data_IF_224774577110
#
_entry.id   IF_224774577110
#
_cell.length_a   1.000
_cell.length_b   1.000
_cell.length_c   1.000
_cell.angle_alpha   90.00
_cell.angle_beta   90.00
_cell.angle_gamma   90.00
#
_symmetry.space_group_name_H-M   'P 1'
#
loop_
_entity.id
_entity.type
_entity.pdbx_description
1 polymer ?
#
# COMPACT_ATOMS: atom_id res chain seq x y z
N UNK A 1 -7.04 -2.58 17.19
CA UNK A 1 -6.35 -2.43 15.46
C UNK A 1 -6.83 -3.35 14.59
N UNK A 2 -7.37 -2.60 13.56
CA UNK A 2 -7.56 -3.33 11.92
C UNK A 2 -6.34 -3.84 11.53
N UNK A 3 -6.28 -4.87 10.79
CA UNK A 3 -5.65 -5.57 9.91
C UNK A 3 -5.93 -5.56 8.63
N UNK A 4 -5.07 -4.61 7.37
CA UNK A 4 -5.43 -5.08 6.08
C UNK A 4 -4.80 -5.72 5.42
N UNK A 5 -5.05 -6.62 4.48
CA UNK A 5 -4.49 -7.87 4.12
C UNK A 5 -4.41 -7.40 2.22
N UNK A 6 -2.99 -7.39 2.17
CA UNK A 6 -2.34 -6.39 0.71
C UNK A 6 -2.03 -7.58 0.08
N UNK A 7 -2.23 -8.00 -0.84
CA UNK A 7 -1.62 -9.04 -2.06
C UNK A 7 -0.74 -8.13 -2.76
N UNK A 8 0.37 -8.48 -2.19
CA UNK A 8 2.02 -7.70 -3.13
C UNK A 8 2.27 -7.74 -4.50
N UNK A 9 2.06 -7.17 -5.32
CA UNK A 9 2.10 -7.23 -7.12
C UNK A 9 3.34 -5.88 -7.33
N UNK A 10 4.45 -6.48 -7.63
CA UNK A 10 5.20 -5.96 -8.05
C UNK A 10 4.73 -5.06 -9.59
N UNK A 11 5.26 -4.05 -10.28
CA UNK A 11 4.87 -3.61 -11.14
C UNK A 11 3.49 -3.25 -11.20
N UNK A 12 2.56 -2.93 -10.68
CA UNK A 12 1.41 -2.51 -10.90
C UNK A 12 1.09 -0.70 -11.08
N UNK A 13 0.08 -0.65 -11.66
CA UNK A 13 -0.08 0.71 -12.26
C UNK A 13 -1.28 1.41 -10.97
N UNK A 14 -1.56 0.41 -10.33
CA UNK A 14 -2.87 0.45 -9.05
C UNK A 14 -2.48 1.87 -8.27
N UNK A 15 -3.54 2.89 -7.91
CA UNK A 15 -3.68 3.87 -7.22
C UNK A 15 -3.46 3.76 -5.47
N UNK A 16 -2.46 3.43 -5.11
CA UNK A 16 -2.35 2.75 -3.54
C UNK A 16 -3.49 3.86 -2.74
N UNK A 17 -3.37 5.18 -2.55
CA UNK A 17 -4.39 6.12 -1.78
C UNK A 17 -5.40 5.89 -2.28
N UNK A 18 -6.20 5.54 -3.03
CA UNK A 18 -7.44 5.07 -3.57
C UNK A 18 -8.00 3.66 -2.77
N UNK A 19 -6.98 2.48 -3.11
CA UNK A 19 -7.53 1.59 -2.14
C UNK A 19 -7.14 1.26 -0.88
N UNK A 20 -6.09 1.95 -0.18
CA UNK A 20 -6.44 2.07 1.01
C UNK A 20 -7.32 2.42 1.82
N UNK A 21 -8.22 3.96 1.12
CA UNK A 21 -9.03 4.76 1.91
C UNK A 21 -10.34 3.94 1.86
N UNK A 22 -10.77 2.87 0.28
CA UNK A 22 -11.86 1.66 0.15
C UNK A 22 -10.98 0.65 1.42
N UNK A 23 -10.03 0.51 1.64
CA UNK A 23 -9.98 -0.67 2.61
C UNK A 23 -10.76 -0.01 4.32
N UNK A 24 -10.11 1.13 4.32
CA UNK A 24 -10.65 1.83 5.31
C UNK A 24 -12.12 2.16 5.72
N UNK A 25 -12.72 2.10 4.54
CA UNK A 25 -14.86 2.39 4.80
C UNK A 25 -15.16 0.58 4.63
N UNK A 26 -14.26 -0.27 4.03
CA UNK A 26 -14.65 -1.87 3.73
C UNK A 26 -15.45 -2.47 5.42
N UNK A 27 -16.38 -3.25 4.95
CA UNK A 27 -17.13 -4.25 6.02
C UNK A 27 -16.47 -5.06 6.00
N UNK A 28 -16.40 -6.10 7.17
CA UNK A 28 -16.25 -7.44 7.41
C UNK A 28 -17.08 -8.24 6.78
N UNK A 29 -16.51 -9.02 5.79
CA UNK A 29 -16.98 -10.31 5.28
C UNK A 29 -17.52 -10.94 6.26
N UNK A 30 -19.14 -11.86 6.84
CA UNK A 30 -18.84 -12.42 7.63
C UNK A 30 -18.32 -14.40 7.65
N UNK A 31 -18.02 -14.46 6.38
CA UNK A 31 -17.40 -15.76 5.76
C UNK A 31 -16.19 -15.96 5.64
N UNK A 32 -15.81 -14.99 5.65
CA UNK A 32 -13.78 -15.30 5.73
C UNK A 32 -13.19 -14.14 7.03
N UNK A 33 -14.23 -13.33 7.68
CA UNK A 33 -13.95 -12.30 8.57
C UNK A 33 -13.14 -11.15 8.18
N UNK A 34 -12.89 -10.71 7.07
CA UNK A 34 -11.91 -10.14 6.50
C UNK A 34 -12.83 -8.66 5.78
N UNK A 35 -12.28 -7.85 6.17
CA UNK A 35 -12.91 -5.89 5.75
C UNK A 35 -12.42 -5.89 4.20
N UNK A 36 -13.31 -6.33 3.53
CA UNK A 36 -13.12 -6.83 2.00
C UNK A 36 -14.36 -6.17 1.45
N UNK A 37 -15.43 -5.75 1.64
CA UNK A 37 -16.72 -5.15 0.86
C UNK A 37 -17.08 -4.00 1.08
N UNK A 38 -17.30 -3.02 -0.09
CA UNK A 38 -17.72 -2.04 0.00
C UNK A 38 -18.74 -1.64 -0.82
N UNK A 39 -20.25 -1.91 -0.36
CA UNK A 39 -21.38 -1.54 -0.62
C UNK A 39 -21.46 0.15 -0.81
N UNK A 40 -22.23 0.87 -1.84
CA UNK A 40 -22.81 2.03 -2.07
C UNK A 40 -23.91 1.85 -3.03
N UNK A 41 -24.77 3.60 -2.86
CA UNK A 41 -25.88 3.79 -3.68
C UNK A 41 -25.48 3.99 -5.20
N UNK A 42 -24.28 5.43 -4.93
CA UNK A 42 -24.28 6.38 -5.98
C UNK A 42 -22.61 6.38 -5.87
N UNK A 43 -21.62 6.55 -7.11
CA UNK A 43 -20.73 7.45 -6.59
C UNK A 43 -20.68 8.63 -6.39
N UNK A 44 -21.95 9.31 -5.91
CA UNK A 44 -20.81 10.44 -5.21
C UNK A 44 -21.43 10.07 -3.59
N UNK A 45 -21.91 9.11 -3.35
CA UNK A 45 -22.42 8.31 -2.09
C UNK A 45 -21.03 8.15 -1.24
N UNK A 46 -20.56 6.95 -2.38
CA UNK A 46 -19.34 6.36 -2.25
C UNK A 46 -17.96 7.65 -2.35
N UNK A 47 -17.87 8.30 -2.74
CA UNK A 47 -17.21 9.74 -2.94
C UNK A 47 -17.00 10.94 -1.63
N UNK A 48 -18.49 10.78 -1.01
CA UNK A 48 -18.43 11.26 0.40
C UNK A 48 -17.86 10.67 1.17
N UNK A 49 -18.07 9.59 1.41
CA UNK A 49 -17.64 8.16 2.03
C UNK A 49 -15.77 8.34 2.64
N UNK A 50 -15.45 8.44 1.19
CA UNK A 50 -13.66 8.31 1.04
C UNK A 50 -13.55 9.65 1.44
N UNK A 51 -14.05 10.79 1.46
CA UNK A 51 -13.50 12.27 1.75
C UNK A 51 -13.66 12.75 3.13
N UNK A 52 -14.41 11.78 4.12
CA UNK A 52 -14.63 11.19 5.01
C UNK A 52 -14.00 10.63 6.12
N UNK A 53 -13.56 9.86 5.39
CA UNK A 53 -12.69 8.31 5.54
C UNK A 53 -11.10 9.08 5.83
N UNK A 54 -10.53 9.88 4.66
CA UNK A 54 -9.46 10.52 4.83
C UNK A 54 -9.53 12.23 5.67
N UNK A 55 -10.46 12.28 5.80
CA UNK A 55 -10.18 13.83 7.01
C UNK A 55 -10.30 13.44 7.95
N UNK A 56 -11.19 12.43 8.55
CA UNK A 56 -10.66 11.79 9.55
C UNK A 56 -9.33 11.34 9.94
N UNK A 57 -8.55 10.54 8.70
CA UNK A 57 -6.83 10.46 9.17
C UNK A 57 -6.16 11.21 8.79
N UNK A 58 -6.51 12.55 8.33
CA UNK A 58 -5.50 13.87 8.21
C UNK A 58 -6.22 15.23 8.78
N UNK A 59 -6.65 15.16 9.98
CA UNK A 59 -6.82 16.35 10.96
C UNK A 59 -6.40 17.46 10.70
N UNK A 60 -4.93 17.74 10.78
CA UNK A 60 -4.35 18.55 10.68
C UNK A 60 -4.01 19.55 9.23
N UNK A 61 -4.65 19.42 7.85
CA UNK A 61 -4.26 19.36 6.75
C UNK A 61 -5.63 19.89 5.51
N UNK A 62 -5.38 20.45 4.79
CA UNK A 62 -6.27 20.70 4.27
C UNK A 62 -7.76 19.84 3.40
N UNK A 63 -8.82 19.76 3.31
CA UNK A 63 -9.82 19.04 2.73
C UNK A 63 -9.22 18.82 1.48
N UNK A 64 -8.75 17.62 1.27
CA UNK A 64 -8.61 16.95 0.29
C UNK A 64 -9.78 16.32 -0.64
N UNK A 65 -10.11 17.07 -1.67
CA UNK A 65 -11.58 16.70 -2.17
C UNK A 65 -11.46 15.72 -2.89
N UNK A 66 -12.11 14.18 -2.69
CA UNK A 66 -11.70 12.87 -3.80
C UNK A 66 -12.75 13.35 -5.39
N UNK A 67 -12.51 13.69 -6.10
CA UNK A 67 -13.40 13.76 -7.46
C UNK A 67 -14.04 12.64 -7.56
N UNK A 68 -15.52 12.49 -8.37
CA UNK A 68 -16.17 11.56 -8.69
C UNK A 68 -15.42 11.11 -9.82
N UNK A 69 -15.10 11.89 -10.43
CA UNK A 69 -14.51 11.43 -12.23
C UNK A 69 -13.17 10.82 -11.83
N UNK A 70 -12.11 11.35 -10.66
CA UNK A 70 -11.09 10.52 -10.68
C UNK A 70 -11.53 9.15 -10.04
N UNK A 71 -12.60 9.24 -8.75
CA UNK A 71 -12.57 7.67 -7.96
C UNK A 71 -12.96 6.56 -9.42
N UNK A 72 -13.97 7.59 -10.47
CA UNK A 72 -14.54 6.70 -11.61
C UNK A 72 -13.44 5.93 -12.27
N UNK A 73 -12.74 6.86 -12.86
CA UNK A 73 -11.44 6.04 -13.32
C UNK A 73 -10.67 4.85 -12.77
N UNK A 74 -9.97 5.42 -11.31
CA UNK A 74 -9.37 4.67 -10.50
C UNK A 74 -10.39 3.49 -10.43
N UNK A 75 -11.27 2.98 -10.47
CA UNK A 75 -12.04 1.82 -10.17
C UNK A 75 -12.20 0.98 -11.25
N UNK A 76 -11.96 1.74 -12.58
CA UNK A 76 -12.12 1.50 -13.83
C UNK A 76 -10.29 0.77 -14.29
N UNK A 77 -9.47 1.40 -13.54
CA UNK A 77 -8.01 0.86 -13.73
C UNK A 77 -7.83 -0.46 -13.58
N UNK A 78 -8.61 -0.79 -12.35
CA UNK A 78 -7.75 -2.57 -12.25
C UNK A 78 -8.68 -3.38 -13.27
N UNK A 79 -8.29 -3.48 -14.36
CA UNK A 79 -8.95 -4.16 -15.66
C UNK A 79 -8.95 -5.90 -14.93
N UNK A 80 -7.66 -6.28 -14.54
CA UNK A 80 -7.59 -7.41 -14.02
C UNK A 80 -7.88 -8.07 -12.61
N UNK A 81 -8.82 -7.17 -12.05
CA UNK A 81 -8.92 -7.07 -11.06
C UNK A 81 -8.09 -7.71 -9.93
N UNK A 82 -6.71 -6.80 -9.76
CA UNK A 82 -5.72 -7.77 -8.93
C UNK A 82 -5.66 -7.42 -7.64
N UNK A 83 -6.85 -6.18 -7.03
CA UNK A 83 -6.50 -5.33 -5.66
C UNK A 83 -8.24 -5.75 -5.71
N UNK A 84 -9.14 -5.27 -6.80
CA UNK A 84 -10.70 -5.76 -6.39
C UNK A 84 -11.28 -5.90 -7.45
N UNK A 85 -12.36 -6.45 -7.29
CA UNK A 85 -13.51 -6.08 -7.98
C UNK A 85 -14.65 -5.44 -8.11
N UNK A 86 -14.59 -4.75 -9.04
CA UNK A 86 -15.84 -3.50 -9.32
C UNK A 86 -17.03 -3.63 -10.15
N UNK A 87 -18.04 -4.30 -9.25
CA UNK A 87 -19.46 -4.47 -9.86
C UNK A 87 -20.44 -2.87 -9.62
N UNK A 88 -20.31 -2.31 -10.97
CA UNK A 88 -21.28 -1.23 -11.28
C UNK A 88 -22.80 -1.48 -11.11
N UNK A 89 -23.28 -2.69 -11.39
CA UNK A 89 -24.24 -3.06 -11.40
C UNK A 89 -25.06 -2.93 -10.08
N UNK A 90 -24.57 -3.96 -9.30
CA UNK A 90 -24.65 -3.78 -8.04
C UNK A 90 -24.52 -3.46 -6.96
N UNK A 91 -23.37 -2.29 -7.43
CA UNK A 91 -23.02 -1.25 -6.70
C UNK A 91 -21.97 -2.12 -5.11
N UNK A 92 -20.81 -2.77 -5.73
CA UNK A 92 -20.27 -3.42 -4.81
C UNK A 92 -18.73 -3.31 -5.13
N UNK A 93 -17.84 -3.47 -4.70
CA UNK A 93 -16.48 -3.43 -4.57
C UNK A 93 -16.25 -4.07 -3.80
N UNK A 94 -15.52 -5.17 -4.05
CA UNK A 94 -14.69 -6.49 -3.32
C UNK A 94 -13.13 -6.61 -3.63
N UNK A 95 -12.68 -6.12 -2.18
CA UNK A 95 -11.38 -5.82 -2.51
C UNK A 95 -10.62 -7.53 -2.27
N UNK A 96 -9.66 -7.08 -3.28
CA UNK A 96 -9.21 -9.23 -3.13
C UNK A 96 -7.91 -9.05 -1.99
N UNK A 97 -8.07 -10.04 -0.88
CA UNK A 97 -7.53 -10.46 0.32
C UNK A 97 -7.52 -11.91 -0.45
N UNK A 98 -6.08 -11.97 -0.83
CA UNK A 98 -5.68 -13.66 -1.35
C UNK A 98 -5.23 -14.77 -0.10
N UNK A 99 -6.08 -14.92 0.57
CA UNK A 99 -5.17 -15.51 1.71
C UNK A 99 -4.90 -17.27 1.31
N UNK A 100 -6.51 -17.35 0.73
CA UNK A 100 -7.22 -18.71 0.73
C UNK A 100 -6.20 -20.07 -0.09
N UNK A 101 -5.43 -19.16 -1.12
CA UNK A 101 -4.73 -20.43 -1.92
C UNK A 101 -3.09 -20.28 -1.68
N UNK A 102 -2.95 -21.25 -0.48
CA UNK A 102 -1.42 -21.57 -0.65
C UNK A 102 -1.34 -22.09 -1.99
N UNK A 103 -0.64 -21.53 -3.24
CA UNK A 103 -0.20 -22.19 -4.47
C UNK A 103 1.02 -23.24 -3.38
N UNK A 104 0.47 -24.55 -3.93
CA UNK A 104 1.30 -25.42 -3.44
C UNK A 104 2.59 -25.15 -4.03
N UNK A 105 3.55 -24.63 -2.78
CA UNK A 105 4.93 -24.52 -3.32
C UNK A 105 5.78 -22.87 -3.18
N UNK A 106 4.63 -22.26 -3.41
CA UNK A 106 4.95 -20.54 -3.09
C UNK A 106 4.69 -19.67 -1.79
N UNK A 107 5.31 -19.03 -1.55
CA UNK A 107 4.90 -18.24 -0.29
C UNK A 107 4.08 -17.76 -1.03
N UNK A 108 3.24 -17.24 0.16
CA UNK A 108 2.08 -16.12 -0.61
C UNK A 108 2.57 -14.99 -0.54
N UNK A 109 2.38 -14.16 -1.52
CA UNK A 109 2.56 -12.77 -1.58
C UNK A 109 1.64 -11.57 -0.96
N UNK A 110 1.81 -11.71 -0.37
CA UNK A 110 0.89 -10.72 0.72
C UNK A 110 1.78 -9.92 2.10
N UNK A 111 1.14 -8.53 2.36
CA UNK A 111 1.69 -7.99 3.48
C UNK A 111 0.18 -8.01 3.98
N UNK A 112 0.92 -7.38 5.72
CA UNK A 112 -0.54 -6.88 6.51
C UNK A 112 0.12 -5.76 6.94
N UNK A 113 -1.28 -5.03 6.37
CA UNK A 113 -0.81 -3.32 7.05
C UNK A 113 -2.17 -3.52 8.16
N UNK A 114 -1.53 -2.27 9.09
CA UNK A 114 -1.87 -1.84 10.26
C UNK A 114 -2.93 -0.44 10.05
N UNK A 115 -3.91 0.10 11.10
CA UNK A 115 -4.59 1.39 10.79
C UNK A 115 -3.39 2.19 10.59
N UNK A 116 -2.57 2.19 11.49
CA UNK A 116 -1.63 3.44 12.02
C UNK A 116 -0.69 3.41 10.56
N UNK A 117 -0.14 2.05 10.13
CA UNK A 117 0.90 2.20 8.55
C UNK A 117 -0.19 2.83 7.11
N UNK A 118 -1.27 2.66 7.05
CA UNK A 118 -2.42 3.25 6.07
C UNK A 118 -2.86 4.64 6.52
N UNK A 119 -2.78 5.32 7.83
CA UNK A 119 -2.57 6.62 8.17
C UNK A 119 -1.43 7.31 7.70
N UNK A 120 -0.51 6.99 8.16
CA UNK A 120 0.77 7.19 7.93
C UNK A 120 0.92 7.26 6.25
N UNK A 121 0.47 6.88 5.71
CA UNK A 121 0.78 6.25 3.88
C UNK A 121 -0.16 7.26 3.27
N UNK A 122 -1.07 6.96 3.52
CA UNK A 122 -2.54 8.53 3.28
C UNK A 122 -2.14 9.95 3.37
N UNK A 123 -1.58 10.54 5.03
CA UNK A 123 -1.02 11.51 4.93
C UNK A 123 0.14 11.60 3.92
N UNK A 124 1.08 11.25 3.77
CA UNK A 124 2.04 11.59 2.79
C UNK A 124 1.32 11.27 1.35
N UNK A 125 0.71 11.01 1.16
CA UNK A 125 0.03 10.55 -0.50
C UNK A 125 0.92 10.67 -1.39
N UNK A 126 2.14 9.77 -1.31
CA UNK A 126 3.48 9.61 -2.12
C UNK A 126 2.99 7.89 -2.55
N UNK A 127 3.06 8.17 -3.54
CA UNK A 127 2.72 7.01 -4.28
C UNK A 127 3.97 6.13 -4.34
N UNK A 128 5.21 6.65 -4.60
CA UNK A 128 6.86 6.13 -4.32
C UNK A 128 6.97 5.53 -2.87
N UNK A 129 6.41 6.71 -2.16
CA UNK A 129 6.87 6.17 -0.70
C UNK A 129 6.01 4.97 0.26
N UNK A 130 4.76 4.88 -0.61
CA UNK A 130 3.98 3.69 0.08
C UNK A 130 4.64 2.40 -0.95
N UNK A 131 5.03 2.53 -2.23
CA UNK A 131 5.44 1.21 -2.83
C UNK A 131 6.99 0.91 -2.28
N UNK A 132 7.52 2.42 -2.01
CA UNK A 132 9.07 1.84 -0.89
C UNK A 132 8.54 0.89 0.28
N UNK A 133 7.97 1.47 1.05
CA UNK A 133 7.80 0.99 2.30
C UNK A 133 6.89 -0.30 2.15
N UNK A 134 5.88 -0.77 0.90
CA UNK A 134 5.47 -2.06 0.58
C UNK A 134 6.63 -3.10 0.40
N UNK A 135 7.50 -2.50 -0.46
CA UNK A 135 8.55 -3.44 -0.91
C UNK A 135 9.36 -3.67 0.32
N UNK A 136 9.92 -2.55 1.17
CA UNK A 136 10.21 -3.35 2.67
C UNK A 136 9.56 -3.75 3.38
N UNK A 137 8.73 -3.75 3.44
CA UNK A 137 7.39 -4.89 4.12
C UNK A 137 7.65 -6.63 3.63
N UNK A 138 7.18 -6.33 2.50
CA UNK A 138 7.35 -7.28 1.54
C UNK A 138 7.93 -8.39 1.76
N UNK A 139 9.61 -8.07 1.44
CA UNK A 139 10.68 -8.51 1.76
C UNK A 139 11.08 -8.66 3.15
N UNK A 140 10.75 -8.18 4.05
CA UNK A 140 10.85 -8.25 5.40
C UNK A 140 10.26 -9.65 5.99
N UNK A 141 9.11 -9.87 4.86
CA UNK A 141 8.07 -10.95 5.68
C UNK A 141 8.59 -11.89 4.77
N UNK A 142 8.79 -12.23 3.36
CA UNK A 142 9.50 -12.92 2.91
C UNK A 142 10.57 -13.39 4.03
N UNK A 143 11.98 -13.19 3.92
CA UNK A 143 12.81 -13.59 4.70
C UNK A 143 12.41 -14.73 5.53
N UNK A 144 11.06 -14.15 6.32
CA UNK A 144 11.07 -15.02 7.54
C UNK A 144 12.02 -14.54 8.82
N UNK A 145 12.48 -13.35 8.42
CA UNK A 145 13.43 -12.38 9.77
C UNK A 145 12.95 -11.56 10.41
N UNK A 146 12.07 -11.06 9.90
CA UNK A 146 11.24 -9.53 9.60
C UNK A 146 12.52 -8.34 9.23
N UNK A 147 14.02 -9.00 8.25
CA UNK A 147 15.05 -8.10 7.94
C UNK A 147 15.05 -8.43 6.49
N UNK A 148 15.67 -7.59 5.59
CA UNK A 148 16.28 -7.50 4.46
C UNK A 148 17.25 -6.49 4.06
N UNK A 149 17.90 -6.38 2.67
CA UNK A 149 19.12 -5.63 2.37
C UNK A 149 18.45 -5.77 0.87
N UNK A 150 18.51 -4.79 0.10
CA UNK A 150 18.42 -4.26 -0.80
C UNK A 150 19.59 -2.98 -1.49
N UNK A 151 19.86 -3.10 -2.38
CA UNK A 151 20.29 -1.78 -3.66
C UNK A 151 18.77 -0.68 -3.91
N UNK A 152 19.48 0.48 -4.22
CA UNK A 152 18.31 1.95 -4.77
C UNK A 152 18.18 0.94 -5.90
N UNK A 153 18.47 0.63 -6.57
CA UNK A 153 18.11 0.00 -8.30
C UNK A 153 17.51 -0.89 -8.65
N UNK A 154 17.98 -1.96 -6.99
CA UNK A 154 16.45 -3.11 -7.23
C UNK A 154 15.52 -2.78 -7.14
N UNK A 155 14.86 -1.47 -5.95
CA UNK A 155 13.59 -1.05 -5.90
C UNK A 155 13.33 -0.58 -6.77
N UNK A 156 13.94 0.77 -7.34
CA UNK A 156 14.01 1.18 -8.55
C UNK A 156 13.24 0.24 -9.76
N UNK A 157 13.92 -0.68 -10.52
CA UNK A 157 13.60 -1.73 -10.95
C UNK A 157 12.47 -2.16 -10.65
N UNK A 158 12.23 -2.77 -9.69
CA UNK A 158 10.98 -3.39 -8.92
C UNK A 158 9.66 -2.64 -9.39
N UNK A 159 9.61 -1.23 -9.20
CA UNK A 159 9.27 -0.24 -8.93
C UNK A 159 8.80 0.02 -10.77
N UNK A 160 9.30 0.05 -11.48
CA UNK A 160 9.47 0.84 -12.55
C UNK A 160 9.51 2.02 -12.70
N UNK A 161 10.07 2.45 -11.40
CA UNK A 161 10.73 3.84 -10.89
C UNK A 161 11.64 4.60 -12.07
N UNK A 162 11.58 5.69 -12.99
CA UNK A 162 12.75 5.86 -13.84
C UNK A 162 13.85 6.51 -12.98
N UNK A 163 15.37 5.55 -13.35
CA UNK A 163 16.39 6.54 -12.54
C UNK A 163 17.06 7.51 -13.15
N UNK A 164 16.23 7.65 -14.41
CA UNK A 164 17.06 9.75 -14.71
C UNK A 164 16.59 10.58 -13.99
N UNK A 165 16.29 10.68 -13.01
CA UNK A 165 15.63 11.54 -12.12
C UNK A 165 16.74 11.96 -11.27
N UNK A 166 17.89 12.41 -11.65
CA UNK A 166 18.98 12.20 -10.40
C UNK A 166 19.32 12.52 -9.13
N UNK A 167 18.09 12.76 -8.45
CA UNK A 167 17.64 13.31 -7.07
C UNK A 167 17.12 11.70 -6.72
N UNK A 168 17.29 10.28 -6.91
CA UNK A 168 16.09 9.62 -6.29
C UNK A 168 16.58 8.90 -4.70
N UNK A 169 18.24 8.69 -5.41
CA UNK A 169 19.21 8.68 -3.67
C UNK A 169 18.72 9.14 -2.90
N UNK A 170 18.71 10.38 -2.51
CA UNK A 170 18.29 12.15 -1.77
C UNK A 170 17.00 11.39 -1.04
N UNK A 171 15.67 11.14 -2.47
CA UNK A 171 14.59 10.97 -1.82
C UNK A 171 14.10 9.59 -1.42
N UNK A 172 15.15 8.60 -1.42
CA UNK A 172 14.89 7.37 -1.13
C UNK A 172 15.36 7.46 0.49
N UNK A 173 16.62 8.13 0.71
CA UNK A 173 17.25 8.71 1.76
C UNK A 173 15.92 9.63 2.98
N UNK A 174 15.33 10.33 2.08
CA UNK A 174 13.96 11.26 2.85
C UNK A 174 13.07 10.35 3.39
N UNK A 175 13.05 9.35 2.74
CA UNK A 175 12.27 8.42 3.11
C UNK A 175 12.51 7.06 4.03
N UNK A 176 14.00 6.94 4.22
CA UNK A 176 14.27 6.25 5.33
C UNK A 176 14.16 6.59 6.05
N UNK A 177 14.71 8.49 6.34
CA UNK A 177 14.12 9.19 7.77
C UNK A 177 13.16 9.54 7.85
N UNK A 178 12.30 9.46 7.56
CA UNK A 178 10.32 9.49 7.51
C UNK A 178 10.17 8.12 7.77
N UNK A 179 9.99 6.78 7.37
CA UNK A 179 9.78 5.38 8.25
C UNK A 179 10.40 5.13 9.02
N UNK A 180 11.97 6.07 9.90
CA UNK A 180 12.51 5.83 11.00
C UNK A 180 12.05 6.47 11.79
N UNK A 181 11.64 8.17 11.59
CA UNK A 181 11.06 8.86 12.58
C UNK A 181 9.54 8.41 12.92
N UNK A 182 8.64 7.92 12.25
CA UNK A 182 7.77 7.81 12.13
C UNK A 182 7.79 5.72 12.98
N UNK A 183 8.52 5.21 13.25
CA UNK A 183 8.69 3.98 13.86
C UNK A 183 8.16 2.77 13.40
N UNK A 184 8.00 2.84 11.99
CA UNK A 184 7.91 1.84 11.03
C UNK A 184 8.50 0.67 10.70
N UNK A 185 9.83 1.32 10.64
CA UNK A 185 11.30 0.52 10.23
C UNK A 185 12.36 0.87 11.27
N UNK A 186 13.28 -0.01 11.61
CA UNK A 186 14.82 0.60 11.72
C UNK A 186 15.90 0.14 10.77
N UNK A 187 16.90 0.93 10.63
CA UNK A 187 17.72 0.66 9.45
C UNK A 187 19.04 0.34 10.45
N UNK A 188 19.91 -0.71 9.87
CA UNK A 188 20.78 -0.95 10.16
C UNK A 188 22.37 -0.83 9.07
N UNK A 189 23.69 -0.66 9.68
CA UNK A 189 24.36 -0.57 7.99
C UNK A 189 25.29 -1.79 8.19
N UNK A 190 25.64 -2.79 7.52
CA UNK A 190 26.08 -3.83 7.28
C UNK A 190 28.07 -3.55 6.23
N UNK A 191 28.57 -4.29 5.72
CA UNK A 191 29.22 -4.79 4.96
C UNK A 191 29.09 -5.47 3.87
N UNK A 192 28.36 -5.51 2.81
CA UNK A 192 28.97 -6.95 1.92
C UNK A 192 29.24 -6.59 0.44
N UNK A 193 30.61 -7.44 0.39
CA UNK A 193 31.77 -6.93 -0.71
C UNK A 193 32.02 -5.52 -0.77
N UNK A 194 32.51 -5.33 0.68
CA UNK A 194 33.12 -4.30 0.71
C UNK A 194 32.74 -3.02 0.54
N UNK A 195 30.72 -3.19 0.32
CA UNK A 195 30.47 -1.85 0.06
C UNK A 195 29.31 -1.47 1.38
N UNK A 196 29.11 -0.74 1.92
CA UNK A 196 28.17 -0.21 2.96
C UNK A 196 27.38 -0.38 2.28
N UNK A 197 25.68 -0.97 2.85
CA UNK A 197 24.78 -1.36 2.86
C UNK A 197 23.83 -1.15 3.99
N UNK A 198 22.13 -0.79 3.64
CA UNK A 198 21.02 -0.54 4.31
C UNK A 198 20.83 -1.91 4.63
N UNK A 199 20.25 -2.24 5.96
CA UNK A 199 19.47 -3.58 6.57
C UNK A 199 18.48 -2.68 6.95
N UNK A 200 17.03 -3.32 6.26
CA UNK A 200 15.61 -2.94 6.87
C UNK A 200 15.28 -3.83 7.67
N UNK A 201 14.68 -3.08 8.83
CA UNK A 201 13.46 -4.36 9.52
C UNK A 201 12.41 -3.40 10.07
N UNK A 202 11.90 -4.39 9.86
CA UNK A 202 10.18 -3.57 10.02
C UNK A 202 9.65 -4.04 11.83
N UNK A 203 9.39 -2.67 12.78
CA UNK A 203 8.92 -2.91 13.74
C UNK A 203 7.67 -3.05 14.15
#
# INVERSE_FOLDING_TARGET
>A
MRNYYLQYIEDTNINYFYLFLLHKIAVVDKSTRLYNTVKYSSLEELTNRLNIAYNNTNKDNEKQVISKTTLSRVLNSDKNGNYFNYDNVNKVITLKNNFTKRQTGGKAKFIILTDREIDFLLIHKSELLTRYYLYIKYYCGFSGKNETDFTANQFLEASKYSTKAGNYKTLLSSYNSLLVNEKLITISKFRFNGQERNKYSIL
#
